data_IF_340475147190
#
_entry.id   IF_340475147190
#
_cell.length_a   1.000
_cell.length_b   1.000
_cell.length_c   1.000
_cell.angle_alpha   90.00
_cell.angle_beta   90.00
_cell.angle_gamma   90.00
#
_symmetry.space_group_name_H-M   'P 1'
#
loop_
_entity.id
_entity.type
_entity.pdbx_description
1 polymer ?
#
# COMPACT_ATOMS: atom_id res chain seq x y z
N UNK A 1 18.18 -18.51 20.60
CA UNK A 1 17.65 -18.43 19.57
C UNK A 1 18.30 -19.51 18.25
N UNK A 2 18.05 -20.58 18.45
CA UNK A 2 18.46 -21.59 17.41
C UNK A 2 18.45 -21.31 15.73
N UNK A 3 19.39 -21.42 14.80
CA UNK A 3 19.00 -21.09 13.31
C UNK A 3 17.76 -21.76 12.98
N UNK A 4 16.75 -22.46 13.15
CA UNK A 4 15.88 -23.04 12.97
C UNK A 4 14.91 -22.00 13.34
N UNK A 5 14.72 -21.78 14.50
CA UNK A 5 14.01 -19.84 14.64
C UNK A 5 14.26 -19.23 13.91
N UNK A 6 15.01 -18.84 13.20
CA UNK A 6 15.97 -17.56 12.66
C UNK A 6 14.94 -18.05 10.97
N UNK A 7 15.21 -19.21 10.39
CA UNK A 7 14.62 -19.48 9.29
C UNK A 7 13.09 -19.61 8.80
N UNK A 8 12.63 -19.88 10.70
CA UNK A 8 11.04 -19.52 10.44
C UNK A 8 10.33 -18.45 10.43
N UNK A 9 11.30 -17.16 11.22
CA UNK A 9 11.07 -15.64 10.76
C UNK A 9 11.20 -15.34 9.90
N UNK A 10 12.46 -15.83 9.03
CA UNK A 10 12.68 -15.49 7.35
C UNK A 10 11.04 -15.95 6.67
N UNK A 11 11.22 -17.16 6.87
CA UNK A 11 10.01 -17.79 5.88
C UNK A 11 9.11 -16.40 6.21
N UNK A 12 8.42 -16.76 7.36
CA UNK A 12 7.34 -15.66 8.04
C UNK A 12 7.79 -14.20 7.47
N UNK A 13 8.86 -13.43 7.63
CA UNK A 13 8.44 -12.31 6.46
C UNK A 13 8.22 -11.82 5.33
N UNK A 14 8.89 -13.72 4.84
CA UNK A 14 8.89 -13.54 3.08
C UNK A 14 7.16 -13.91 2.24
N UNK A 15 6.65 -14.20 3.55
CA UNK A 15 5.37 -14.28 2.87
C UNK A 15 3.92 -13.24 4.17
N UNK A 16 4.72 -12.69 4.75
CA UNK A 16 4.14 -11.76 5.38
C UNK A 16 4.31 -10.54 4.13
N UNK A 17 5.29 -9.93 3.60
CA UNK A 17 5.66 -9.20 2.40
C UNK A 17 5.23 -9.64 0.97
N UNK A 18 4.78 -10.59 0.57
CA UNK A 18 4.17 -11.22 -0.43
C UNK A 18 2.39 -10.75 -0.07
N UNK A 19 2.10 -11.04 1.01
CA UNK A 19 0.63 -11.10 1.01
C UNK A 19 0.57 -9.14 0.69
N UNK A 20 1.60 -8.21 1.83
CA UNK A 20 1.16 -7.00 1.81
C UNK A 20 1.39 -6.64 0.31
N UNK A 21 2.24 -7.02 -0.42
CA UNK A 21 2.53 -6.73 -1.73
C UNK A 21 1.08 -6.64 -2.40
N UNK A 22 0.32 -8.12 -2.74
CA UNK A 22 -0.99 -8.46 -3.06
C UNK A 22 -1.52 -7.19 -2.93
N UNK A 23 -2.09 -7.14 -1.44
CA UNK A 23 -2.79 -6.02 -1.09
C UNK A 23 -2.40 -4.39 -1.44
N UNK A 24 -1.40 -3.78 -1.73
CA UNK A 24 -0.96 -3.06 -2.31
C UNK A 24 -0.90 -2.77 -3.72
N UNK A 25 -1.01 -3.71 -4.14
CA UNK A 25 -1.29 -3.90 -6.02
C UNK A 25 -2.99 -3.59 -6.24
N UNK A 26 -3.43 -4.56 -5.17
CA UNK A 26 -4.98 -4.19 -5.63
C UNK A 26 -5.64 -3.06 -5.13
N UNK A 27 -4.94 -2.20 -4.08
CA UNK A 27 -5.44 -0.65 -3.17
C UNK A 27 -5.10 -0.01 -4.73
N UNK A 28 -3.94 0.06 -5.62
CA UNK A 28 -3.16 0.54 -6.64
C UNK A 28 -4.12 1.03 -7.49
N UNK A 29 -4.87 -0.58 -8.03
CA UNK A 29 -6.36 -0.43 -9.07
C UNK A 29 -7.33 0.06 -8.55
N UNK A 30 -7.61 0.22 -7.47
CA UNK A 30 -9.25 0.43 -6.91
C UNK A 30 -8.62 1.63 -6.91
N UNK A 31 -7.68 2.77 -6.89
CA UNK A 31 -7.04 4.21 -6.38
C UNK A 31 -7.16 4.66 -8.29
N UNK A 32 -6.54 4.12 -9.10
CA UNK A 32 -6.63 4.25 -10.01
C UNK A 32 -8.05 4.79 -11.02
N UNK A 33 -9.16 3.78 -10.20
CA UNK A 33 -10.57 3.76 -10.78
C UNK A 33 -10.89 4.83 -9.98
N UNK A 34 -10.59 5.25 -8.86
CA UNK A 34 -10.84 6.44 -8.35
C UNK A 34 -10.78 7.59 -8.74
N UNK A 35 -9.43 7.95 -9.60
CA UNK A 35 -9.17 8.82 -9.46
C UNK A 35 -9.54 9.03 -11.19
N UNK A 36 -10.05 8.61 -12.25
CA UNK A 36 -10.14 8.02 -13.41
C UNK A 36 -12.05 8.81 -13.49
N UNK A 37 -13.04 8.12 -12.46
CA UNK A 37 -13.75 8.53 -11.96
C UNK A 37 -13.80 9.98 -11.59
N UNK A 38 -13.28 10.34 -10.73
CA UNK A 38 -13.29 11.58 -10.19
C UNK A 38 -12.83 12.68 -10.94
N UNK A 39 -11.90 12.53 -12.35
CA UNK A 39 -11.55 13.36 -12.99
C UNK A 39 -12.70 13.73 -13.93
N UNK A 40 -13.44 12.50 -14.22
CA UNK A 40 -14.89 12.40 -15.31
C UNK A 40 -15.68 13.10 -14.56
N UNK A 41 -15.87 13.55 -13.06
CA UNK A 41 -17.06 14.08 -12.26
C UNK A 41 -16.53 15.68 -12.58
N UNK A 42 -15.19 16.01 -12.59
CA UNK A 42 -14.76 16.95 -12.38
C UNK A 42 -14.38 17.92 -14.21
N UNK A 43 -15.23 17.05 -14.59
CA UNK A 43 -15.34 17.36 -16.26
C UNK A 43 -14.06 17.50 -17.28
N UNK A 44 -13.13 16.77 -16.19
CA UNK A 44 -11.38 16.28 -17.14
C UNK A 44 -11.71 15.24 -17.81
N UNK A 45 -11.07 15.12 -18.61
CA UNK A 45 -10.49 13.86 -19.63
C UNK A 45 -9.15 14.01 -19.94
N UNK A 46 -8.62 13.24 -18.54
CA UNK A 46 -7.16 13.12 -18.52
C UNK A 46 -7.03 11.95 -19.45
N UNK A 47 -5.21 11.48 -19.48
CA UNK A 47 -5.25 10.89 -20.62
C UNK A 47 -4.51 9.71 -19.61
N UNK A 48 -4.98 8.20 -19.92
CA UNK A 48 -4.28 7.43 -18.93
C UNK A 48 -2.84 6.94 -18.36
N UNK A 49 -1.92 7.81 -18.58
CA UNK A 49 -0.33 8.01 -18.09
C UNK A 49 -0.24 9.03 -16.78
N UNK A 50 -1.79 9.73 -17.18
CA UNK A 50 -2.04 10.76 -16.07
C UNK A 50 -2.48 10.23 -14.84
N UNK A 51 -3.70 9.42 -15.28
CA UNK A 51 -4.56 8.77 -14.19
C UNK A 51 -3.44 7.97 -13.42
N UNK A 52 -2.62 7.28 -13.85
CA UNK A 52 -1.78 6.04 -13.67
C UNK A 52 -0.96 6.41 -12.79
N UNK A 53 -0.51 7.98 -13.06
CA UNK A 53 0.57 8.69 -12.04
C UNK A 53 0.12 9.17 -10.92
N UNK A 54 -0.92 9.66 -11.10
CA UNK A 54 -1.85 10.54 -9.68
C UNK A 54 -1.80 9.93 -9.11
N UNK A 55 -2.55 8.61 -9.15
CA UNK A 55 -3.39 7.29 -8.60
C UNK A 55 -1.93 6.43 -7.94
N UNK A 56 -0.90 7.01 -8.60
CA UNK A 56 0.49 6.14 -8.08
C UNK A 56 0.80 7.05 -6.73
N UNK A 57 0.64 8.03 -6.83
CA UNK A 57 1.14 9.31 -5.42
C UNK A 57 0.48 8.82 -4.56
N UNK A 58 -1.30 9.27 -5.53
CA UNK A 58 -1.91 9.15 -4.12
C UNK A 58 -2.11 7.63 -3.20
N UNK A 59 -2.04 6.99 -3.83
CA UNK A 59 -1.51 5.34 -3.17
C UNK A 59 -0.24 5.23 -2.47
N UNK A 60 0.62 6.11 -2.64
CA UNK A 60 1.98 5.98 -1.38
C UNK A 60 1.55 6.87 -0.50
N UNK A 61 0.66 8.04 -1.00
CA UNK A 61 0.70 9.26 0.42
C UNK A 61 -0.52 8.14 1.30
N UNK A 62 -1.10 7.54 0.92
CA UNK A 62 -2.40 6.14 1.29
C UNK A 62 -1.52 5.64 2.69
N UNK A 63 -0.74 4.56 1.81
CA UNK A 63 0.57 4.26 2.39
C UNK A 63 1.29 4.23 3.62
N UNK A 64 1.54 5.61 3.15
CA UNK A 64 2.04 6.70 4.46
C UNK A 64 1.60 6.50 5.11
N UNK A 65 0.53 7.34 4.72
CA UNK A 65 -0.60 7.65 6.47
C UNK A 65 -1.04 6.46 6.98
N UNK A 66 -1.03 5.06 6.52
CA UNK A 66 -1.70 3.87 7.17
C UNK A 66 -0.50 3.77 8.23
N UNK A 67 0.70 3.66 7.70
CA UNK A 67 1.65 3.33 8.74
C UNK A 67 2.11 4.26 10.00
N UNK A 68 1.57 4.93 9.52
CA UNK A 68 1.61 6.27 11.07
C UNK A 68 1.00 5.65 12.05
N UNK A 69 -0.31 5.26 12.24
CA UNK A 69 -0.70 4.41 13.22
C UNK A 69 -0.26 3.19 13.93
N UNK A 70 0.38 2.40 12.65
CA UNK A 70 1.18 1.59 13.74
C UNK A 70 2.29 2.27 13.98
N UNK A 71 3.18 3.10 13.88
CA UNK A 71 4.17 3.52 14.45
C UNK A 71 4.35 4.18 15.72
N UNK A 72 2.89 4.57 16.51
CA UNK A 72 2.13 4.97 17.54
C UNK A 72 2.04 3.89 18.88
N UNK A 73 1.32 2.75 18.11
CA UNK A 73 0.94 1.31 18.85
C UNK A 73 2.11 0.73 19.29
N UNK A 74 3.37 0.95 19.07
CA UNK A 74 4.12 -0.02 19.04
C UNK A 74 4.84 0.17 20.42
N UNK A 75 4.63 1.19 21.36
CA UNK A 75 5.24 2.32 22.64
C UNK A 75 4.50 1.83 23.79
N UNK A 76 2.88 0.76 23.69
CA UNK A 76 2.48 0.17 24.89
C UNK A 76 2.77 -0.97 25.42
N UNK A 77 4.06 -1.72 25.54
CA UNK A 77 4.23 -2.87 26.83
C UNK A 77 5.59 -3.11 26.78
N UNK A 78 5.38 -1.98 27.96
CA UNK A 78 6.67 -2.40 28.99
C UNK A 78 7.86 -2.21 28.94
#
# INVERSE_FOLDING_TARGET
MGILDSFGALVGSIVASLVLLVFAILSFFVTVFIVDVGAGLAGYSPGGDFVALSAAILAAGAIVAGASPMAGTGGDTE
#
